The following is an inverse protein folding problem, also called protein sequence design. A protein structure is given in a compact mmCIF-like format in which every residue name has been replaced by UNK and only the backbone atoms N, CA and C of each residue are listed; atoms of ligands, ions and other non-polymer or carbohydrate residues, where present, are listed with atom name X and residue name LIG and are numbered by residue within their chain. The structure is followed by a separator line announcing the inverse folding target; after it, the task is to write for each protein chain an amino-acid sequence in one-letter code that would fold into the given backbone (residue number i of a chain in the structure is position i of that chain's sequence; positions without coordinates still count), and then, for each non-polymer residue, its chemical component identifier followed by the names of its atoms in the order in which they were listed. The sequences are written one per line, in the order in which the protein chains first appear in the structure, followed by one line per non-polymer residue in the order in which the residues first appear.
data_IF_194061723529
#
_entry.id   IF_194061723529
#
_cell.length_a   1.000
_cell.length_b   1.000
_cell.length_c   1.000
_cell.angle_alpha   90.00
_cell.angle_beta   90.00
_cell.angle_gamma   90.00
#
_symmetry.space_group_name_H-M   'P 1'
#
loop_
_entity.id
_entity.type
_entity.pdbx_description
1 polymer ?
#
# COMPACT_ATOMS: atom_id res chain seq x y z
N UNK A 1 30.20 -17.77 54.73
CA UNK A 1 29.01 -16.64 53.94
C UNK A 1 27.75 -16.97 54.14
N UNK A 2 26.77 -15.91 54.95
CA UNK A 2 25.79 -16.65 55.58
C UNK A 2 24.72 -16.95 54.52
N UNK A 3 23.13 -17.83 54.19
CA UNK A 3 22.66 -18.11 53.76
C UNK A 3 21.71 -17.17 53.14
N UNK A 4 21.65 -16.11 53.91
CA UNK A 4 20.85 -14.56 53.37
C UNK A 4 21.92 -14.10 52.70
N UNK A 5 23.31 -14.04 52.80
CA UNK A 5 24.10 -13.30 51.70
C UNK A 5 24.12 -14.19 49.98
N UNK A 6 23.91 -15.48 50.16
CA UNK A 6 23.77 -16.33 49.63
C UNK A 6 22.39 -16.09 48.61
N UNK A 7 21.27 -15.67 49.16
CA UNK A 7 20.09 -15.31 48.78
C UNK A 7 20.24 -14.45 48.02
N UNK A 8 21.25 -13.14 48.56
CA UNK A 8 21.22 -11.88 48.03
C UNK A 8 22.06 -11.34 46.91
N UNK A 9 23.07 -12.51 46.62
CA UNK A 9 24.04 -12.60 45.08
C UNK A 9 23.23 -13.46 44.30
N UNK A 10 22.33 -14.45 44.69
CA UNK A 10 21.16 -15.18 43.68
C UNK A 10 20.37 -14.32 42.85
N UNK A 11 19.54 -13.21 43.61
CA UNK A 11 18.77 -12.66 43.71
C UNK A 11 19.20 -11.19 42.06
N UNK A 12 20.57 -10.83 42.93
CA UNK A 12 21.33 -10.33 42.06
C UNK A 12 21.59 -10.65 40.45
N UNK A 13 22.58 -11.81 40.55
CA UNK A 13 22.29 -12.54 39.42
C UNK A 13 21.24 -12.58 38.49
N UNK A 14 19.99 -13.12 38.94
CA UNK A 14 19.12 -13.47 38.51
C UNK A 14 18.60 -12.05 37.89
N UNK A 15 18.67 -10.31 38.50
CA UNK A 15 18.35 -9.77 38.29
C UNK A 15 18.70 -8.93 36.90
N UNK A 16 20.46 -9.13 37.23
CA UNK A 16 21.46 -8.88 36.18
C UNK A 16 21.05 -9.57 34.52
N UNK A 17 20.80 -11.18 34.56
CA UNK A 17 20.90 -11.44 33.57
C UNK A 17 19.28 -11.09 32.90
N UNK A 18 18.52 -10.63 33.35
CA UNK A 18 17.02 -10.48 32.96
C UNK A 18 17.45 -8.82 32.01
N UNK A 19 18.67 -7.95 32.97
CA UNK A 19 18.00 -7.01 31.94
C UNK A 19 19.12 -7.31 30.63
N UNK A 20 20.11 -7.64 30.81
CA UNK A 20 21.27 -8.59 29.47
C UNK A 20 20.51 -8.42 28.74
N UNK A 21 19.22 -9.99 28.92
CA UNK A 21 18.20 -10.68 28.08
C UNK A 21 17.50 -9.57 27.20
N UNK A 22 17.40 -8.36 28.11
CA UNK A 22 16.04 -7.31 27.30
C UNK A 22 16.83 -6.35 26.20
N UNK A 23 17.93 -6.36 26.66
CA UNK A 23 19.03 -5.52 25.88
C UNK A 23 19.36 -6.10 24.45
N UNK A 24 19.38 -7.16 24.59
CA UNK A 24 19.82 -8.35 23.43
C UNK A 24 19.33 -8.17 22.74
N UNK A 25 17.53 -8.49 23.28
CA UNK A 25 16.20 -8.69 22.01
C UNK A 25 15.81 -6.67 21.22
N UNK A 26 16.10 -6.28 21.88
CA UNK A 26 16.11 -4.89 22.22
C UNK A 26 16.96 -4.45 20.79
N UNK A 27 18.60 -4.85 20.78
CA UNK A 27 19.63 -4.48 19.82
C UNK A 27 19.44 -5.35 19.02
N UNK A 28 18.97 -6.63 18.77
CA UNK A 28 18.54 -7.70 17.59
C UNK A 28 17.23 -7.16 16.83
N UNK A 29 16.41 -6.45 17.63
CA UNK A 29 14.93 -5.81 16.78
C UNK A 29 15.75 -4.15 16.00
N UNK A 30 15.99 -3.68 16.65
CA UNK A 30 16.65 -2.47 15.88
C UNK A 30 18.04 -2.97 14.80
N UNK A 31 19.05 -3.60 14.77
CA UNK A 31 19.60 -3.83 13.70
C UNK A 31 18.33 -4.63 12.59
N UNK A 32 17.61 -5.14 13.05
CA UNK A 32 16.84 -5.99 11.80
C UNK A 32 15.95 -5.08 11.25
N UNK A 33 15.58 -4.00 11.86
CA UNK A 33 14.75 -2.15 11.26
C UNK A 33 15.61 -1.79 10.40
N UNK A 34 16.95 -1.90 10.89
CA UNK A 34 17.57 -0.85 10.33
C UNK A 34 18.47 -1.24 8.60
N UNK A 35 18.63 -2.90 8.47
CA UNK A 35 18.67 -3.73 7.28
C UNK A 35 17.32 -3.60 6.42
N UNK A 36 16.41 -3.84 7.33
CA UNK A 36 14.87 -4.13 6.60
C UNK A 36 14.65 -2.64 5.96
N UNK A 37 14.98 -1.41 6.75
CA UNK A 37 14.61 0.10 5.93
C UNK A 37 15.33 0.46 5.21
N UNK A 38 16.65 -0.24 5.19
CA UNK A 38 17.91 0.12 3.94
C UNK A 38 17.29 -0.86 2.94
N UNK A 39 16.56 -1.70 3.34
CA UNK A 39 16.21 -2.61 1.72
C UNK A 39 14.85 -1.71 1.01
N UNK A 40 14.26 -1.51 1.89
CA UNK A 40 13.34 -0.82 1.35
C UNK A 40 13.54 0.57 0.75
N UNK A 41 14.69 1.24 1.19
CA UNK A 41 14.85 2.63 0.42
C UNK A 41 15.74 2.33 -1.21
N UNK A 42 16.40 1.00 -1.16
CA UNK A 42 16.90 0.78 -2.11
C UNK A 42 15.89 0.41 -3.24
N UNK A 43 14.79 -0.41 -2.80
CA UNK A 43 13.57 -0.38 -3.77
C UNK A 43 12.94 0.78 -4.29
N UNK A 44 12.70 1.66 -3.13
CA UNK A 44 12.13 3.02 -3.49
C UNK A 44 12.81 3.85 -4.78
N UNK A 45 13.79 3.67 -4.46
CA UNK A 45 15.07 4.61 -5.38
C UNK A 45 15.45 3.82 -6.56
N UNK A 46 14.97 2.84 -6.58
CA UNK A 46 14.95 1.67 -7.97
C UNK A 46 13.87 1.96 -8.28
N UNK A 47 12.70 1.86 -8.06
CA UNK A 47 11.49 2.85 -8.50
C UNK A 47 11.18 4.20 -9.21
N UNK A 48 12.16 5.02 -8.41
CA UNK A 48 12.17 6.23 -8.62
C UNK A 48 13.59 6.78 -10.03
N UNK A 49 14.22 5.57 -10.65
CA UNK A 49 14.98 5.87 -11.48
C UNK A 49 14.64 5.37 -12.55
N UNK A 50 13.54 4.24 -12.30
CA UNK A 50 13.08 3.24 -13.29
C UNK A 50 11.94 4.00 -13.92
N UNK A 51 10.96 5.18 -13.37
CA UNK A 51 9.70 5.97 -14.13
C UNK A 51 10.26 6.45 -15.13
N UNK A 52 9.18 6.27 -16.15
CA UNK A 52 9.13 6.77 -17.55
C UNK A 52 8.89 8.16 -17.78
N UNK A 53 9.55 9.03 -18.14
CA UNK A 53 9.36 10.04 -18.70
C UNK A 53 7.84 10.91 -18.25
N UNK A 54 6.78 9.96 -18.53
CA UNK A 54 5.45 10.32 -18.76
C UNK A 54 4.85 9.90 -17.32
N UNK A 55 5.81 9.26 -16.31
CA UNK A 55 4.82 8.84 -15.10
C UNK A 55 4.72 7.74 -14.65
N UNK A 56 4.65 7.09 -15.85
CA UNK A 56 4.01 5.65 -15.32
C UNK A 56 5.18 4.18 -15.40
N UNK A 57 4.96 3.30 -15.20
CA UNK A 57 5.71 2.28 -14.95
C UNK A 57 5.37 1.07 -15.56
N UNK A 58 6.27 0.56 -16.47
CA UNK A 58 6.08 -0.68 -17.38
C UNK A 58 5.42 -0.61 -18.75
N UNK A 59 4.01 -0.35 -18.26
CA UNK A 59 3.20 -0.03 -19.24
C UNK A 59 1.97 1.41 -19.52
N UNK A 60 2.15 1.88 -20.55
CA UNK A 60 1.12 2.78 -20.08
C UNK A 60 -0.35 2.81 -20.00
N UNK A 61 -0.70 1.37 -20.58
CA UNK A 61 -1.94 0.46 -20.96
C UNK A 61 -2.65 0.19 -19.40
N UNK A 62 -1.74 -0.10 -18.53
CA UNK A 62 -2.32 -0.59 -17.02
C UNK A 62 -1.93 0.05 -16.09
N UNK A 63 -2.57 1.13 -15.75
CA UNK A 63 -2.33 2.25 -14.40
C UNK A 63 -2.33 1.67 -13.23
N UNK A 64 -2.69 0.58 -12.95
CA UNK A 64 -2.44 0.00 -11.80
C UNK A 64 -1.05 -0.30 -11.50
N UNK A 65 -0.30 -0.75 -11.92
CA UNK A 65 1.20 -0.93 -12.18
C UNK A 65 1.72 0.52 -11.73
N UNK A 66 1.36 1.72 -11.82
CA UNK A 66 1.93 2.80 -10.89
C UNK A 66 1.46 3.31 -10.31
N UNK A 67 0.18 2.80 -9.87
CA UNK A 67 -1.00 2.96 -8.65
C UNK A 67 0.05 1.80 -7.55
N UNK A 68 0.63 1.14 -7.96
CA UNK A 68 1.43 0.19 -6.85
C UNK A 68 2.85 0.78 -6.42
N UNK A 69 3.51 1.11 -7.64
CA UNK A 69 4.77 1.67 -7.61
C UNK A 69 4.32 3.04 -6.36
N UNK A 70 3.41 3.98 -7.04
CA UNK A 70 3.47 4.95 -5.74
C UNK A 70 2.98 4.23 -4.77
N UNK A 71 2.42 3.43 -3.90
CA UNK A 71 1.71 2.89 -3.19
C UNK A 71 3.26 2.68 -1.82
N UNK A 72 3.68 2.19 -2.95
CA UNK A 72 5.18 1.52 -2.21
C UNK A 72 6.00 2.74 -2.05
N UNK A 73 5.93 3.22 -2.73
CA UNK A 73 7.04 5.19 -2.54
C UNK A 73 6.45 5.61 -1.27
N UNK A 74 5.07 5.76 -1.07
CA UNK A 74 4.54 6.46 -0.08
C UNK A 74 4.41 5.88 1.00
N UNK A 75 4.25 4.41 1.27
CA UNK A 75 5.12 3.79 2.39
C UNK A 75 6.45 3.17 2.47
N UNK A 76 7.57 4.23 2.06
CA UNK A 76 8.59 4.25 2.87
C UNK A 76 8.56 4.83 4.10
N UNK A 77 9.28 4.12 5.21
CA UNK A 77 9.19 4.59 6.27
C UNK A 77 10.37 5.97 6.86
N UNK A 78 11.09 6.10 5.75
CA UNK A 78 12.36 7.29 5.83
C UNK A 78 10.98 8.68 5.57
N UNK A 79 9.99 9.11 4.97
CA UNK A 79 9.87 10.18 4.44
C UNK A 79 10.13 10.52 3.79
N UNK A 80 11.14 9.99 2.71
CA UNK A 80 11.55 11.04 1.27
C UNK A 80 10.21 11.15 -0.13
N UNK A 81 9.50 10.54 -0.06
CA UNK A 81 8.30 10.22 -0.59
C UNK A 81 6.83 10.54 -0.23
N UNK A 82 7.23 11.41 0.93
CA UNK A 82 5.81 11.98 1.54
C UNK A 82 5.51 13.07 0.93
N UNK A 83 5.76 13.86 0.25
CA UNK A 83 5.04 14.96 -0.32
C UNK A 83 4.85 14.71 -1.39
N UNK A 84 3.72 15.10 -1.79
CA UNK A 84 3.17 14.90 -3.61
C UNK A 84 3.65 15.75 -4.79
N UNK A 85 4.39 16.95 -3.87
CA UNK A 85 5.30 17.86 -4.64
C UNK A 85 6.39 16.61 -5.23
N UNK A 86 7.31 15.73 -4.50
CA UNK A 86 8.61 15.09 -5.19
C UNK A 86 7.91 14.53 -6.70
N UNK A 87 9.29 14.96 -7.34
CA UNK A 87 8.74 14.87 -8.74
C UNK A 87 8.20 13.09 -9.49
N UNK A 88 8.39 12.48 -8.87
CA UNK A 88 8.12 11.17 -9.14
C UNK A 88 6.60 10.50 -8.35
N UNK A 89 6.12 11.05 -7.63
CA UNK A 89 4.70 11.26 -7.27
C UNK A 89 3.61 12.15 -7.63
N UNK A 90 4.53 13.21 -8.15
CA UNK A 90 3.65 14.33 -9.16
C UNK A 90 3.31 13.47 -10.13
N UNK A 91 4.41 13.01 -11.00
CA UNK A 91 4.12 12.64 -12.15
C UNK A 91 3.10 11.33 -12.16
N UNK A 92 3.72 10.26 -11.38
CA UNK A 92 2.46 9.35 -11.02
C UNK A 92 1.22 9.72 -10.64
N UNK A 93 0.35 10.40 -9.95
CA UNK A 93 -0.11 11.06 -10.23
C UNK A 93 -1.46 11.85 -11.15
N UNK A 94 -0.48 12.58 -11.93
CA UNK A 94 -0.23 13.49 -13.16
C UNK A 94 -0.80 12.33 -14.24
N UNK A 95 -0.21 11.07 -14.20
CA UNK A 95 -0.64 9.95 -15.02
C UNK A 95 -1.95 9.13 -14.62
N UNK A 96 -2.10 8.78 -13.38
CA UNK A 96 -3.08 8.39 -12.82
C UNK A 96 -4.26 8.94 -13.45
N UNK A 97 -4.67 10.42 -13.16
CA UNK A 97 -5.35 11.51 -13.35
C UNK A 97 -5.89 11.41 -14.95
N UNK A 98 -4.68 11.41 -15.52
CA UNK A 98 -4.90 11.03 -17.51
C UNK A 98 -5.43 9.69 -17.79
N UNK A 99 -6.03 8.30 -17.11
CA UNK A 99 -6.45 7.81 -16.87
C UNK A 99 -7.65 7.54 -16.51
N UNK A 100 -8.44 8.45 -15.77
CA UNK A 100 -9.35 8.85 -14.83
C UNK A 100 -10.85 9.28 -16.13
N UNK A 101 -11.66 8.48 -15.81
CA UNK A 101 -13.40 8.55 -16.78
C UNK A 101 -13.93 9.53 -15.84
N UNK A 102 -14.85 10.03 -16.55
CA UNK A 102 -16.06 11.01 -15.79
C UNK A 102 -17.21 10.17 -15.15
N UNK A 103 -17.30 8.48 -15.38
CA UNK A 103 -18.43 7.73 -14.67
C UNK A 103 -17.11 7.15 -12.98
N UNK A 104 -16.08 7.55 -12.87
CA UNK A 104 -15.10 7.16 -11.70
C UNK A 104 -13.97 6.09 -11.91
N UNK A 105 -14.26 5.33 -13.23
CA UNK A 105 -13.23 4.21 -13.60
C UNK A 105 -11.71 5.22 -13.86
N UNK A 106 -11.19 4.16 -13.68
CA UNK A 106 -9.29 4.49 -14.05
C UNK A 106 -8.85 3.47 -14.41
N UNK A 107 -8.81 3.67 -15.71
CA UNK A 107 -8.17 2.49 -16.82
C UNK A 107 -7.76 3.09 -18.06
N UNK A 108 -7.02 2.48 -19.39
CA UNK A 108 -6.61 2.66 -20.39
C UNK A 108 -7.37 1.55 -21.35
N UNK A 109 -7.30 0.65 -20.92
CA UNK A 109 -7.53 -0.38 -22.34
C UNK A 109 -8.70 -1.67 -22.07
N UNK A 110 -8.21 -2.47 -20.53
CA UNK A 110 -8.40 -3.70 -20.36
C UNK A 110 -8.46 -3.52 -18.65
N UNK A 111 -8.99 -4.70 -17.78
CA UNK A 111 -8.56 -5.15 -16.54
C UNK A 111 -9.29 -3.71 -15.34
N UNK A 112 -10.50 -3.09 -16.21
CA UNK A 112 -10.91 -1.97 -15.76
C UNK A 112 -11.35 -1.32 -14.55
N UNK A 113 -11.86 -2.81 -13.97
CA UNK A 113 -12.31 -2.11 -12.09
C UNK A 113 -10.38 -3.04 -11.45
N UNK A 114 -9.62 -3.91 -11.63
CA UNK A 114 -8.13 -3.95 -11.03
C UNK A 114 -7.83 -2.95 -11.27
N UNK A 115 -7.81 -2.00 -12.26
CA UNK A 115 -7.13 -1.10 -12.46
C UNK A 115 -7.59 0.01 -11.90
N UNK A 116 -9.03 0.55 -11.56
CA UNK A 116 -9.21 1.59 -10.88
C UNK A 116 -9.27 1.07 -9.22
N UNK A 117 -9.33 -0.16 -8.75
CA UNK A 117 -9.38 -0.15 -7.46
C UNK A 117 -7.94 0.16 -6.99
N UNK A 118 -6.37 -0.19 -7.61
CA UNK A 118 -5.30 -0.27 -6.92
C UNK A 118 -4.94 1.31 -7.57
N UNK A 119 -5.55 2.09 -8.63
CA UNK A 119 -5.38 3.35 -8.63
C UNK A 119 -6.10 4.16 -7.65
N UNK A 120 -7.34 3.16 -7.43
CA UNK A 120 -8.01 4.48 -6.10
C UNK A 120 -7.56 4.31 -4.67
N UNK A 121 -6.99 2.98 -4.65
CA UNK A 121 -6.08 2.87 -3.20
C UNK A 121 -4.65 3.42 -3.36
N UNK A 122 -4.30 4.04 -4.50
CA UNK A 122 -3.24 4.95 -4.15
C UNK A 122 -3.37 6.74 -4.38
N UNK A 123 -4.47 6.50 -4.91
CA UNK A 123 -4.97 8.33 -4.47
C UNK A 123 -5.12 8.59 -3.08
N UNK A 124 -5.80 7.47 -2.44
CA UNK A 124 -6.07 7.24 -0.86
C UNK A 124 -4.83 7.38 -0.25
N UNK A 125 -3.43 6.46 -0.93
CA UNK A 125 -1.70 6.66 -0.01
C UNK A 125 -1.42 7.74 -0.01
N UNK A 126 -2.28 9.23 -1.72
CA UNK A 126 -1.61 10.26 -1.68
C UNK A 126 -2.10 11.16 -0.23
N UNK A 127 -3.14 11.05 0.01
CA UNK A 127 -3.74 11.66 0.73
C UNK A 127 -3.69 13.45 0.50
N UNK A 128 -4.01 13.59 -0.60
CA UNK A 128 -4.83 14.65 -0.77
C UNK A 128 -5.98 15.21 -1.15
N UNK A 129 -6.12 16.20 -0.60
CA UNK A 129 -7.72 16.57 -0.18
C UNK A 129 -8.49 16.54 -1.77
N UNK A 130 -7.68 17.23 -2.93
CA UNK A 130 -8.34 17.33 -4.04
C UNK A 130 -8.63 16.07 -4.85
N UNK A 131 -8.33 14.90 -3.99
CA UNK A 131 -8.60 13.93 -4.65
C UNK A 131 -9.72 13.40 -4.32
N UNK A 132 -10.62 13.67 -3.39
CA UNK A 132 -11.47 13.28 -2.42
C UNK A 132 -12.70 13.09 -3.49
N UNK A 133 -13.00 14.05 -3.99
CA UNK A 133 -14.39 13.92 -5.05
C UNK A 133 -14.29 12.63 -6.28
N UNK A 134 -12.71 12.21 -6.46
CA UNK A 134 -12.49 11.72 -7.31
C UNK A 134 -12.30 9.87 -6.78
N UNK A 135 -12.10 10.03 -5.67
CA UNK A 135 -11.50 8.96 -4.61
C UNK A 135 -13.17 8.63 -4.39
N UNK A 136 -14.25 9.17 -3.85
CA UNK A 136 -15.64 8.99 -3.84
C UNK A 136 -16.27 8.37 -4.85
N UNK A 137 -15.99 8.92 -6.29
CA UNK A 137 -16.54 8.92 -7.63
C UNK A 137 -16.01 6.90 -7.85
N UNK A 138 -14.56 7.10 -7.90
CA UNK A 138 -14.32 5.46 -7.83
C UNK A 138 -15.04 4.66 -7.34
N UNK A 139 -14.92 5.20 -5.91
CA UNK A 139 -15.58 3.74 -5.00
C UNK A 139 -16.87 3.72 -5.13
N UNK A 140 -17.31 4.31 -5.88
CA UNK A 140 -19.15 4.52 -6.23
C UNK A 140 -19.07 3.42 -7.60
N UNK A 141 -18.26 3.95 -8.33
CA UNK A 141 -17.91 2.95 -9.42
C UNK A 141 -17.72 1.44 -9.26
N UNK A 142 -16.80 1.32 -8.14
CA UNK A 142 -16.21 -0.51 -7.83
C UNK A 142 -17.64 -0.94 -7.15
N UNK A 143 -18.37 -0.18 -6.64
CA UNK A 143 -19.33 -0.67 -5.97
C UNK A 143 -20.83 -1.09 -7.21
N UNK A 144 -20.85 -0.18 -8.16
CA UNK A 144 -21.66 -0.39 -9.13
C UNK A 144 -21.18 -1.97 -9.92
N UNK A 145 -19.52 -2.17 -9.99
CA UNK A 145 -18.81 -3.33 -10.83
C UNK A 145 -19.42 -4.16 -9.92
N UNK A 146 -19.92 -4.78 -8.93
CA UNK A 146 -20.02 -6.16 -8.07
C UNK A 146 -21.20 -6.37 -8.81
N UNK A 147 -21.61 -7.73 -8.60
CA UNK A 147 -22.61 -8.58 -9.53
C UNK A 147 -23.82 -8.75 -8.82
N UNK A 148 -24.78 -9.01 -9.21
CA UNK A 148 -25.66 -8.74 -8.20
C UNK A 148 -27.43 -9.51 -9.37
N UNK A 149 -27.20 -10.93 -9.24
CA UNK A 149 -28.15 -12.02 -10.06
C UNK A 149 -29.29 -11.90 -9.21
N UNK A 150 -30.43 -12.19 -10.24
CA UNK A 150 -31.67 -12.79 -9.33
C UNK A 150 -32.38 -10.81 -8.50
N UNK A 151 -32.92 -11.08 -7.60
CA UNK A 151 -33.36 -9.97 -7.10
C UNK A 151 -32.28 -8.98 -6.67
N UNK A 152 -32.74 -7.68 -7.51
CA UNK A 152 -31.78 -6.77 -7.04
C UNK A 152 -31.46 -6.01 -5.52
N UNK A 153 -30.11 -6.29 -4.94
CA UNK A 153 -29.70 -5.96 -3.60
C UNK A 153 -30.21 -7.37 -2.57
N UNK A 154 -30.35 -8.33 -3.01
CA UNK A 154 -30.17 -9.79 -2.25
C UNK A 154 -29.92 -10.47 -2.83
N UNK A 155 -28.90 -11.10 -1.68
CA UNK A 155 -27.72 -12.57 -1.70
C UNK A 155 -28.49 -13.27 -2.01
N UNK A 156 -28.91 -13.64 -3.08
CA UNK A 156 -29.83 -14.84 -3.35
C UNK A 156 -28.93 -16.07 -4.68
N UNK A 157 -27.79 -15.06 -5.23
CA UNK A 157 -26.91 -16.23 -5.78
C UNK A 157 -25.38 -16.13 -5.35
N UNK A 158 -24.69 -17.44 -5.84
CA UNK A 158 -23.23 -17.22 -5.21
C UNK A 158 -22.31 -16.53 -5.79
N UNK A 159 -22.61 -16.04 -6.67
CA UNK A 159 -21.45 -15.45 -7.46
C UNK A 159 -22.62 -13.40 -6.81
N UNK A 160 -23.22 -13.23 -6.25
CA UNK A 160 -23.35 -11.91 -5.61
C UNK A 160 -22.17 -11.39 -4.88
N UNK A 161 -22.61 -9.90 -4.92
CA UNK A 161 -21.24 -9.23 -4.14
C UNK A 161 -19.66 -9.19 -4.62
N UNK A 162 -19.52 -10.39 -5.96
CA UNK A 162 -18.35 -10.64 -6.84
C UNK A 162 -17.74 -9.62 -7.64
N UNK A 163 -16.61 -9.45 -7.79
CA UNK A 163 -15.63 -8.24 -8.45
C UNK A 163 -15.01 -9.12 -9.60
N UNK A 164 -14.92 -9.12 -10.73
CA UNK A 164 -14.17 -9.75 -11.53
C UNK A 164 -12.51 -8.50 -11.84
N UNK A 165 -11.46 -8.63 -12.36
CA UNK A 165 -10.81 -7.75 -13.27
C UNK A 165 -11.33 -7.03 -14.05
N UNK A 166 -12.08 -7.10 -15.33
CA UNK A 166 -13.17 -6.52 -16.11
C UNK A 166 -14.40 -5.87 -15.86
N UNK A 167 -15.02 -6.13 -16.88
CA UNK A 167 -16.20 -4.75 -16.44
C UNK A 167 -17.66 -6.52 -15.62
N UNK A 168 -18.74 -5.47 -15.53
CA UNK A 168 -19.10 -5.85 -14.84
C UNK A 168 -19.50 -7.64 -15.48
N UNK A 169 -19.78 -8.73 -14.29
CA UNK A 169 -19.93 -9.88 -14.61
C UNK A 169 -18.76 -10.26 -15.98
N UNK A 170 -17.77 -10.29 -15.91
CA UNK A 170 -16.26 -10.63 -16.43
C UNK A 170 -16.02 -11.20 -15.42
N UNK A 171 -16.23 -12.43 -15.12
CA UNK A 171 -15.30 -13.55 -14.44
C UNK A 171 -14.01 -14.31 -14.64
N UNK A 172 -13.33 -13.74 -15.67
CA UNK A 172 -12.19 -14.36 -16.39
C UNK A 172 -11.14 -14.22 -15.12
#
# INVERSE_FOLDING_TARGET
MSVNQLKRWTALILYVASILSLNVSAVESDEIRSQVSKLIQRGTKWLESSQNQAGWWSTADHPAVTGLALVAMKGDPSGFFESNEHPAIKNALKYIDSCYHEDGGIYRINLITYNTAICLMSMVAAGDPSLDERILKSREYLIAMQSDFGDKGVMDHPMDGGIGYGSKYDHS
#
